data_IF_323531666173
#
_entry.id   IF_323531666173
#
_cell.length_a   1.000
_cell.length_b   1.000
_cell.length_c   1.000
_cell.angle_alpha   90.00
_cell.angle_beta   90.00
_cell.angle_gamma   90.00
#
_symmetry.space_group_name_H-M   'P 1'
#
loop_
_entity.id
_entity.type
_entity.pdbx_description
1 polymer ?
#
# COMPACT_ATOMS: atom_id res chain seq x y z
N UNK A 1 0.22 6.96 -20.00
CA UNK A 1 -1.01 7.26 -20.97
C UNK A 1 -0.16 6.50 -22.40
N UNK A 2 0.48 7.28 -22.98
CA UNK A 2 1.16 6.93 -24.27
C UNK A 2 1.44 5.35 -24.12
N UNK A 3 2.17 4.73 -23.08
CA UNK A 3 2.30 3.12 -23.04
C UNK A 3 1.11 2.22 -22.92
N UNK A 4 0.00 2.79 -22.47
CA UNK A 4 -1.24 1.99 -22.71
C UNK A 4 -1.54 1.78 -23.92
N UNK A 5 -1.49 2.95 -24.74
CA UNK A 5 -2.10 3.20 -26.27
C UNK A 5 -1.19 2.73 -27.07
N UNK A 6 -0.11 2.54 -26.98
CA UNK A 6 0.66 1.38 -27.97
C UNK A 6 0.99 0.16 -27.93
N UNK A 7 0.57 -0.34 -26.14
CA UNK A 7 -0.36 -1.60 -26.15
C UNK A 7 -1.40 -2.31 -26.62
N UNK A 8 -1.99 -0.89 -26.81
CA UNK A 8 -3.40 -1.83 -27.29
C UNK A 8 -3.15 -1.40 -28.87
N UNK A 9 -2.72 -0.76 -29.53
CA UNK A 9 -1.97 -0.95 -31.05
C UNK A 9 -1.23 -1.76 -31.25
N UNK A 10 -0.52 -1.93 -30.53
CA UNK A 10 0.56 -3.87 -30.49
C UNK A 10 -0.60 -4.62 -30.43
N UNK A 11 -1.85 -4.78 -29.36
CA UNK A 11 -2.51 -5.62 -29.70
C UNK A 11 -3.45 -5.80 -30.86
N UNK A 12 -4.24 -4.74 -31.50
CA UNK A 12 -4.60 -4.32 -33.22
C UNK A 12 -3.17 -4.72 -34.11
N UNK A 13 -2.26 -5.24 -33.51
CA UNK A 13 -1.81 -5.47 -35.14
C UNK A 13 -0.90 -4.71 -35.50
N UNK A 14 -0.58 -3.42 -34.87
CA UNK A 14 0.26 -2.54 -35.76
C UNK A 14 1.79 -2.01 -35.28
N UNK A 15 2.27 -2.96 -35.01
CA UNK A 15 3.66 -3.58 -34.54
C UNK A 15 3.98 -2.33 -33.48
N UNK A 16 5.26 -2.12 -33.21
CA UNK A 16 5.86 -1.58 -32.31
C UNK A 16 6.96 -0.42 -32.43
N UNK A 17 6.41 -0.07 -34.30
CA UNK A 17 7.02 1.13 -34.85
C UNK A 17 6.34 1.80 -35.61
N UNK A 18 6.47 3.21 -35.98
CA UNK A 18 5.49 4.17 -36.99
C UNK A 18 7.25 4.67 -38.40
N UNK A 19 6.51 4.22 -39.53
CA UNK A 19 7.06 4.84 -40.21
C UNK A 19 6.68 6.24 -40.81
N UNK A 20 7.86 7.17 -40.87
CA UNK A 20 7.25 8.33 -40.94
C UNK A 20 7.19 8.64 -42.57
N UNK A 21 7.44 7.80 -43.58
CA UNK A 21 7.36 7.68 -44.76
C UNK A 21 6.08 7.66 -45.30
N UNK A 22 5.39 6.55 -44.93
CA UNK A 22 4.13 5.62 -45.30
C UNK A 22 2.89 6.31 -44.09
N UNK A 23 3.43 6.50 -43.05
CA UNK A 23 2.52 7.32 -42.18
C UNK A 23 1.48 6.11 -41.75
N UNK A 24 2.48 4.76 -41.60
CA UNK A 24 1.94 3.64 -41.12
C UNK A 24 2.33 2.54 -40.14
N UNK A 25 2.02 1.51 -39.19
CA UNK A 25 2.38 1.34 -37.99
C UNK A 25 1.92 1.72 -36.71
N UNK A 26 2.28 1.80 -35.62
CA UNK A 26 1.75 2.22 -34.32
C UNK A 26 1.76 3.72 -34.22
N UNK A 27 0.63 4.04 -33.80
CA UNK A 27 0.99 5.82 -33.85
C UNK A 27 1.25 6.17 -32.49
N UNK A 28 1.47 5.08 -31.66
CA UNK A 28 1.59 5.60 -30.47
C UNK A 28 3.44 5.90 -30.51
N UNK A 29 4.17 5.48 -31.23
CA UNK A 29 5.13 5.64 -31.58
C UNK A 29 5.80 7.19 -32.49
N UNK A 30 4.83 7.42 -33.47
CA UNK A 30 4.71 9.18 -34.21
C UNK A 30 5.44 9.88 -33.46
N UNK A 31 6.50 10.34 -34.54
CA UNK A 31 7.06 11.55 -33.72
C UNK A 31 6.10 13.09 -33.55
N UNK A 32 5.39 13.35 -33.75
CA UNK A 32 4.11 13.96 -33.75
C UNK A 32 3.62 13.96 -32.54
N UNK A 33 2.92 12.64 -32.71
CA UNK A 33 2.07 12.33 -31.19
C UNK A 33 3.32 12.65 -29.68
N UNK A 34 4.39 12.15 -30.02
CA UNK A 34 5.33 12.62 -28.72
C UNK A 34 5.97 14.15 -28.97
N UNK A 35 5.85 14.71 -29.89
CA UNK A 35 5.78 16.45 -29.53
C UNK A 35 4.97 16.67 -29.35
N UNK A 36 3.30 16.42 -29.64
CA UNK A 36 2.41 16.97 -28.90
C UNK A 36 2.10 16.54 -27.42
N UNK A 37 2.59 15.50 -27.16
CA UNK A 37 2.40 14.90 -25.64
C UNK A 37 4.09 15.96 -24.92
N UNK A 38 4.93 15.85 -25.46
CA UNK A 38 5.85 16.93 -24.88
C UNK A 38 5.33 18.64 -24.83
N UNK A 39 5.13 19.42 -25.65
CA UNK A 39 4.06 20.88 -25.67
C UNK A 39 2.81 20.40 -24.62
N UNK A 40 2.19 19.69 -24.48
CA UNK A 40 1.33 19.42 -23.35
C UNK A 40 1.87 19.47 -22.32
N UNK A 41 3.08 18.65 -21.81
CA UNK A 41 3.81 18.66 -20.62
C UNK A 41 4.65 19.86 -20.47
N UNK A 42 4.99 20.68 -21.34
CA UNK A 42 5.95 22.32 -21.16
C UNK A 42 4.69 23.02 -20.93
N UNK A 43 3.48 23.00 -21.47
CA UNK A 43 2.12 24.09 -21.57
C UNK A 43 1.81 24.19 -19.46
N UNK A 44 1.74 22.76 -19.39
CA UNK A 44 1.26 22.09 -18.00
C UNK A 44 2.44 22.66 -17.19
N UNK A 45 3.56 22.74 -17.00
CA UNK A 45 4.77 22.66 -16.41
C UNK A 45 4.92 24.56 -16.46
N UNK A 46 4.75 25.22 -17.50
CA UNK A 46 4.75 26.46 -17.62
C UNK A 46 3.25 27.26 -16.85
N UNK A 47 2.46 27.02 -16.90
CA UNK A 47 1.13 27.14 -15.94
C UNK A 47 1.46 26.84 -14.60
N UNK A 48 2.43 26.28 -14.05
CA UNK A 48 2.73 25.47 -12.65
C UNK A 48 1.49 24.51 -12.54
N UNK A 49 0.40 23.80 -13.10
CA UNK A 49 0.01 23.31 -12.85
C UNK A 49 0.61 21.68 -12.59
N UNK A 50 0.80 21.29 -11.29
CA UNK A 50 2.17 20.74 -10.77
C UNK A 50 0.82 19.35 -10.44
N UNK A 51 0.89 17.91 -10.83
CA UNK A 51 0.08 17.03 -10.20
C UNK A 51 -0.22 16.78 -8.75
N UNK A 52 -1.07 16.83 -8.65
CA UNK A 52 -1.64 17.09 -6.78
C UNK A 52 -1.18 16.15 -6.48
N UNK A 53 0.11 15.66 -5.75
CA UNK A 53 0.51 14.46 -4.98
C UNK A 53 -0.31 14.83 -3.52
N UNK A 54 -0.24 13.58 -2.73
CA UNK A 54 -0.87 13.70 -1.65
C UNK A 54 0.26 13.43 -0.82
N UNK A 55 0.11 14.56 -0.10
CA UNK A 55 0.96 14.99 1.27
C UNK A 55 1.57 13.96 1.87
N UNK A 56 2.84 13.82 2.34
CA UNK A 56 3.71 13.12 2.86
C UNK A 56 2.83 12.42 4.95
N UNK A 57 2.10 11.41 4.76
CA UNK A 57 2.28 11.49 6.29
C UNK A 57 3.20 9.92 6.89
N UNK A 58 3.85 11.06 7.81
CA UNK A 58 5.15 10.83 8.44
C UNK A 58 4.92 9.64 9.43
N UNK A 59 5.41 9.27 10.19
CA UNK A 59 5.57 7.96 11.21
C UNK A 59 4.61 8.50 12.54
N UNK A 60 4.90 9.73 12.23
CA UNK A 60 4.35 9.93 14.11
C UNK A 60 2.37 9.96 14.16
N UNK A 61 2.07 10.19 12.47
CA UNK A 61 0.65 10.02 12.84
C UNK A 61 0.39 8.26 12.79
N UNK A 62 1.19 7.73 12.11
CA UNK A 62 0.82 6.19 13.01
C UNK A 62 1.09 5.68 13.76
N UNK A 63 1.90 6.35 15.10
CA UNK A 63 2.09 6.21 16.08
C UNK A 63 1.02 6.31 17.21
N UNK A 64 0.09 7.57 16.35
CA UNK A 64 -1.03 8.60 17.74
C UNK A 64 -2.23 7.43 16.97
N UNK A 65 -2.67 6.87 16.19
CA UNK A 65 -3.30 6.02 15.82
C UNK A 65 -3.17 4.54 16.46
N UNK A 66 -1.69 4.27 16.50
CA UNK A 66 -1.45 3.02 16.89
C UNK A 66 -1.52 2.63 18.48
N UNK A 67 -0.97 4.12 18.84
CA UNK A 67 -1.60 4.22 20.42
C UNK A 67 -3.10 4.42 20.83
N UNK A 68 -3.69 5.10 20.24
CA UNK A 68 -4.79 5.04 20.32
C UNK A 68 -5.55 3.76 20.17
N UNK A 69 -5.45 2.92 19.31
CA UNK A 69 -6.21 1.23 18.86
C UNK A 69 -5.53 0.95 20.19
N UNK A 70 -4.45 0.91 20.54
CA UNK A 70 -4.06 0.14 21.80
C UNK A 70 -4.45 0.09 23.06
N UNK A 71 -5.11 1.74 23.44
CA UNK A 71 -6.14 2.14 23.89
C UNK A 71 -7.70 1.89 24.51
N UNK A 72 -7.63 2.02 23.22
CA UNK A 72 -9.09 1.69 23.39
C UNK A 72 -9.37 0.07 23.66
N UNK A 73 -8.36 -0.71 23.12
CA UNK A 73 -8.18 -2.37 22.82
C UNK A 73 -8.38 -2.73 24.87
N UNK A 74 -7.18 -1.91 25.32
CA UNK A 74 -6.95 -2.56 26.67
C UNK A 74 -8.16 -1.76 27.88
N UNK A 75 -8.94 -0.78 27.16
CA UNK A 75 -10.15 -0.06 27.89
C UNK A 75 -11.11 -1.26 28.74
N UNK A 76 -11.10 -1.28 29.86
CA UNK A 76 -11.78 -2.70 30.35
C UNK A 76 -13.29 -2.07 30.57
N UNK A 77 -13.55 -0.92 30.16
CA UNK A 77 -15.08 -0.74 30.30
C UNK A 77 -16.08 -1.08 29.36
N UNK A 78 -16.01 -2.27 29.30
CA UNK A 78 -17.42 -3.13 28.84
C UNK A 78 -18.09 -3.01 27.65
N UNK A 79 -17.28 -2.05 26.29
CA UNK A 79 -17.89 -1.18 25.45
C UNK A 79 -17.55 -1.69 24.23
N UNK A 80 -16.71 -2.73 23.80
CA UNK A 80 -15.79 -2.92 22.45
C UNK A 80 -16.18 -3.98 21.93
N UNK A 81 -17.33 -4.45 20.97
CA UNK A 81 -17.37 -6.44 20.76
C UNK A 81 -16.25 -6.66 19.85
N UNK A 82 -16.18 -7.92 19.60
CA UNK A 82 -15.27 -8.97 19.10
C UNK A 82 -14.94 -8.46 17.69
N UNK A 83 -16.03 -7.63 17.16
CA UNK A 83 -16.04 -7.35 15.85
C UNK A 83 -15.18 -5.87 15.79
N UNK A 84 -15.72 -5.08 16.62
CA UNK A 84 -14.66 -3.83 16.66
C UNK A 84 -13.26 -3.90 16.84
N UNK A 85 -12.72 -5.14 17.90
CA UNK A 85 -11.51 -5.29 18.65
C UNK A 85 -10.98 -5.79 17.30
N UNK A 86 -11.68 -6.67 16.56
CA UNK A 86 -11.06 -7.27 14.78
C UNK A 86 -11.11 -5.94 13.89
N UNK A 87 -12.04 -5.10 14.06
CA UNK A 87 -11.67 -3.76 12.90
C UNK A 87 -10.50 -3.06 13.44
N UNK A 88 -9.99 -2.82 14.65
CA UNK A 88 -9.50 -2.07 15.43
C UNK A 88 -7.44 -3.04 15.04
N UNK A 89 -7.84 -4.34 15.13
CA UNK A 89 -6.39 -5.12 14.71
C UNK A 89 -6.13 -4.79 13.47
N UNK A 90 -7.17 -5.56 12.63
CA UNK A 90 -6.89 -5.29 11.33
C UNK A 90 -6.23 -3.86 10.62
N UNK A 91 -7.23 -2.90 10.84
CA UNK A 91 -6.67 -1.59 10.40
C UNK A 91 -5.39 -1.20 10.97
N UNK A 92 -4.95 -1.62 11.89
CA UNK A 92 -3.77 -1.19 12.72
C UNK A 92 -2.47 -1.78 11.99
N UNK A 93 -2.36 -3.18 11.62
CA UNK A 93 -1.97 -4.14 11.23
C UNK A 93 -1.59 -3.37 9.25
N UNK A 94 -2.88 -3.67 8.76
CA UNK A 94 -2.83 -2.99 7.26
C UNK A 94 -1.57 -1.32 7.05
N UNK A 95 -2.16 -0.61 8.88
CA UNK A 95 -1.92 1.20 7.60
C UNK A 95 -0.70 1.16 8.37
N UNK A 96 0.08 0.75 9.29
CA UNK A 96 1.06 0.31 9.46
C UNK A 96 2.06 -0.84 8.47
N UNK A 97 1.61 -1.87 8.04
CA UNK A 97 2.16 -2.21 6.86
C UNK A 97 2.31 -1.69 5.64
N UNK A 98 1.48 -1.37 5.64
CA UNK A 98 0.87 0.10 3.75
C UNK A 98 2.54 1.32 4.15
N UNK A 99 2.75 1.60 5.26
CA UNK A 99 3.19 2.55 5.35
C UNK A 99 4.86 1.49 5.12
N UNK A 100 5.14 0.71 5.86
CA UNK A 100 5.86 0.23 5.74
C UNK A 100 6.61 -0.59 4.07
N UNK A 101 5.70 -0.82 3.84
CA UNK A 101 5.50 -1.49 2.48
C UNK A 101 6.23 -0.44 1.87
N UNK A 102 5.79 0.65 1.79
CA UNK A 102 5.72 1.88 1.12
C UNK A 102 4.57 2.03 -0.31
N UNK A 103 3.82 0.64 -0.56
CA UNK A 103 2.47 0.22 -1.27
C UNK A 103 1.29 0.57 -1.43
N UNK A 104 0.48 0.51 -2.44
CA UNK A 104 -0.69 1.19 -2.39
C UNK A 104 -1.43 0.34 -1.41
N UNK A 105 -2.34 1.48 -1.08
CA UNK A 105 -3.56 0.30 -0.22
C UNK A 105 -4.15 -0.61 -0.41
N UNK A 106 -4.89 -0.36 -2.29
CA UNK A 106 -5.20 -1.65 -2.83
C UNK A 106 -4.27 -2.85 -3.16
N UNK A 107 -2.69 -2.68 -3.00
CA UNK A 107 -1.85 -3.33 -3.26
C UNK A 107 -1.81 -4.27 -1.66
N UNK A 108 -1.90 -3.78 -0.64
CA UNK A 108 -1.51 -4.32 0.74
C UNK A 108 -3.06 -5.18 0.50
N UNK A 109 -4.37 -4.13 0.68
CA UNK A 109 -5.43 -5.23 0.74
C UNK A 109 -5.63 -6.37 0.06
N UNK A 110 -5.01 -6.47 -1.47
CA UNK A 110 -4.92 -8.00 -2.08
C UNK A 110 -4.36 -9.07 -1.97
N UNK A 111 -3.50 -8.37 -0.34
CA UNK A 111 -2.52 -9.69 0.04
C UNK A 111 -3.18 -10.86 0.15
N UNK A 112 -2.64 -12.22 -0.21
CA UNK A 112 -3.29 -13.32 0.19
C UNK A 112 -2.65 -13.88 0.89
N UNK A 113 -3.26 -14.29 2.24
CA UNK A 113 -2.40 -15.51 3.30
C UNK A 113 -1.10 -16.58 3.00
N UNK A 114 -1.28 -16.94 1.77
CA UNK A 114 -0.55 -17.65 1.03
C UNK A 114 0.94 -17.42 0.40
N UNK A 115 0.67 -15.86 -0.03
CA UNK A 115 1.90 -15.01 -0.85
C UNK A 115 2.91 -14.33 0.74
N UNK A 116 2.66 -14.95 1.62
CA UNK A 116 3.03 -14.97 2.73
C UNK A 116 4.21 -15.40 3.78
N UNK A 117 5.56 -15.31 3.85
CA UNK A 117 6.35 -16.30 3.95
C UNK A 117 6.98 -16.03 5.75
N UNK A 118 7.12 -16.95 6.40
CA UNK A 118 8.39 -16.14 7.77
C UNK A 118 10.11 -16.14 7.36
N UNK A 119 10.08 -15.26 8.02
CA UNK A 119 11.74 -14.85 7.33
C UNK A 119 12.28 -15.99 8.50
N UNK A 120 13.80 -16.42 8.35
CA UNK A 120 14.65 -17.30 9.05
C UNK A 120 14.38 -16.42 10.85
N UNK A 121 14.51 -16.92 11.79
CA UNK A 121 14.46 -16.69 13.32
C UNK A 121 13.23 -15.75 13.48
N UNK A 122 11.87 -16.34 12.72
CA UNK A 122 10.98 -15.25 13.22
C UNK A 122 11.22 -13.53 12.61
N UNK A 123 12.13 -13.31 12.32
CA UNK A 123 13.01 -11.94 11.76
C UNK A 123 11.99 -11.31 10.88
N UNK A 124 10.72 -11.86 10.61
CA UNK A 124 9.86 -10.51 9.41
C UNK A 124 9.30 -11.38 8.48
N UNK A 125 8.80 -10.69 7.68
CA UNK A 125 7.96 -11.66 6.34
C UNK A 125 8.35 -11.20 4.98
N UNK A 126 8.11 -12.34 4.23
CA UNK A 126 8.52 -11.73 2.50
C UNK A 126 6.66 -12.36 2.37
N UNK A 127 6.89 -11.31 1.15
CA UNK A 127 5.80 -11.18 0.72
C UNK A 127 5.61 -11.17 -0.83
N UNK A 128 5.30 -12.03 -1.65
CA UNK A 128 5.46 -12.34 -3.11
C UNK A 128 4.01 -12.07 -3.73
N UNK A 129 3.39 -10.53 -3.80
CA UNK A 129 2.35 -10.39 -4.78
C UNK A 129 2.27 -10.41 -6.00
N UNK A 130 1.38 -11.17 -6.36
CA UNK A 130 1.38 -11.52 -7.79
C UNK A 130 0.33 -10.49 -8.11
N UNK A 131 -0.44 -10.40 -7.56
CA UNK A 131 -1.94 -8.86 -8.45
C UNK A 131 -1.71 -7.57 -7.47
N UNK A 132 -1.31 -6.44 -8.44
CA UNK A 132 -1.15 -5.30 -7.73
C UNK A 132 -1.75 -4.35 -9.25
N UNK A 133 -2.01 -3.48 -8.86
CA UNK A 133 -2.04 -2.11 -9.90
C UNK A 133 -1.19 -2.44 -11.03
N UNK A 134 -0.05 -2.56 -11.03
CA UNK A 134 1.43 -2.66 -11.53
C UNK A 134 1.40 -3.68 -12.67
N UNK A 135 0.87 -5.22 -11.39
CA UNK A 135 0.73 -6.35 -12.35
C UNK A 135 0.05 -7.18 -12.84
N UNK A 136 -1.86 -6.31 -13.42
CA UNK A 136 -2.61 -7.05 -14.04
C UNK A 136 -2.61 -7.28 -15.11
N UNK A 137 -1.02 -7.64 -15.64
CA UNK A 137 -0.97 -7.73 -17.06
C UNK A 137 -0.34 -9.19 -17.30
N UNK A 138 -0.53 -10.05 -16.35
CA UNK A 138 0.16 -11.58 -16.33
C UNK A 138 1.48 -12.05 -16.99
N UNK A 139 2.17 -10.65 -16.79
CA UNK A 139 3.72 -11.05 -17.55
C UNK A 139 4.54 -12.11 -16.53
N UNK A 140 3.85 -12.83 -15.71
CA UNK A 140 5.11 -13.43 -14.64
C UNK A 140 5.57 -12.53 -13.82
N UNK A 141 5.80 -11.61 -13.58
CA UNK A 141 6.16 -10.72 -12.52
C UNK A 141 5.39 -10.76 -11.03
N UNK A 142 6.49 -11.39 -10.26
CA UNK A 142 5.33 -10.60 -8.83
C UNK A 142 6.49 -10.00 -8.42
N UNK A 143 5.96 -8.65 -7.38
CA UNK A 143 6.80 -7.80 -6.47
C UNK A 143 6.88 -8.80 -5.35
N UNK A 144 8.56 -9.11 -5.04
CA UNK A 144 8.77 -9.90 -3.90
C UNK A 144 9.28 -8.88 -3.00
N UNK A 145 9.06 -8.32 -1.77
CA UNK A 145 9.15 -7.33 -0.88
C UNK A 145 9.41 -8.02 0.45
N UNK A 146 10.47 -8.11 1.26
CA UNK A 146 10.34 -8.18 2.72
C UNK A 146 10.66 -7.29 3.74
N UNK A 147 9.74 -7.24 4.79
CA UNK A 147 9.46 -6.12 6.36
C UNK A 147 10.26 -7.16 7.32
N UNK A 148 11.22 -7.08 7.90
CA UNK A 148 11.58 -7.36 9.39
C UNK A 148 11.26 -6.62 9.97
N UNK A 149 11.20 -7.41 11.07
CA UNK A 149 10.48 -7.24 12.83
C UNK A 149 10.94 -6.05 13.09
N UNK A 150 10.58 -4.68 13.57
CA UNK A 150 11.56 -4.28 13.96
C UNK A 150 11.21 -4.05 15.66
N UNK A 151 12.21 -3.41 16.44
CA UNK A 151 12.16 -3.67 17.71
C UNK A 151 11.23 -2.47 18.81
N UNK A 152 11.01 -1.25 17.73
CA UNK A 152 9.83 -0.62 18.15
C UNK A 152 8.48 -0.92 17.64
N UNK A 153 7.89 -1.93 19.49
CA UNK A 153 7.27 -2.80 19.42
C UNK A 153 5.42 -1.86 18.96
N UNK A 154 5.72 -0.39 19.50
CA UNK A 154 4.45 0.09 18.67
C UNK A 154 3.86 0.59 16.95
N UNK A 155 5.31 0.53 16.53
CA UNK A 155 4.92 0.27 14.94
C UNK A 155 4.86 -0.79 14.65
N UNK A 156 5.84 -1.73 14.47
CA UNK A 156 6.42 -2.94 14.43
C UNK A 156 4.87 -3.46 12.82
N UNK A 157 5.00 -3.43 12.08
CA UNK A 157 3.90 -4.11 11.37
C UNK A 157 3.68 -5.89 11.38
N UNK A 158 4.99 -6.69 11.28
CA UNK A 158 5.47 -7.65 11.86
C UNK A 158 4.74 -8.12 13.12
N UNK A 159 4.56 -7.66 14.06
CA UNK A 159 4.00 -7.74 15.46
C UNK A 159 2.53 -7.37 15.24
N UNK A 160 1.98 -6.53 14.79
CA UNK A 160 0.74 -6.06 14.36
C UNK A 160 0.24 -7.43 13.11
N UNK A 161 0.73 -7.35 12.20
CA UNK A 161 -0.63 -8.46 11.64
C UNK A 161 -0.07 -10.21 12.27
N UNK A 162 0.72 -10.48 13.61
CA UNK A 162 0.48 -11.40 14.04
C UNK A 162 -0.38 -11.29 15.09
N UNK A 163 -0.70 -10.27 15.25
CA UNK A 163 -1.49 -9.55 16.69
C UNK A 163 -3.08 -10.08 16.20
N UNK A 164 -2.96 -9.37 14.74
CA UNK A 164 -4.15 -9.26 14.20
C UNK A 164 -4.96 -10.84 13.94
N UNK A 165 -4.00 -11.84 13.43
CA UNK A 165 -4.15 -13.00 12.94
C UNK A 165 -4.42 -13.99 14.15
N UNK A 166 -3.54 -13.79 15.18
CA UNK A 166 -3.64 -14.52 16.15
C UNK A 166 -5.33 -14.32 17.23
N UNK A 167 -5.81 -13.26 17.13
CA UNK A 167 -6.73 -12.59 17.82
C UNK A 167 -8.10 -12.86 16.85
N UNK A 168 -7.76 -12.58 15.45
CA UNK A 168 -8.65 -13.19 14.86
C UNK A 168 -9.57 -14.32 14.57
N UNK A 169 -8.39 -15.68 14.74
CA UNK A 169 -8.57 -16.82 14.82
C UNK A 169 -9.40 -16.88 16.42
N UNK A 170 -8.74 -16.38 17.81
CA UNK A 170 -9.70 -16.14 18.69
C UNK A 170 -11.44 -16.01 18.53
N UNK A 171 -11.69 -15.10 17.39
CA UNK A 171 -12.76 -15.02 17.19
C UNK A 171 -13.67 -16.08 16.20
N UNK A 172 -13.05 -16.66 15.80
CA UNK A 172 -13.34 -17.76 15.03
C UNK A 172 -13.30 -17.38 13.60
N UNK A 173 -12.16 -16.02 13.16
CA UNK A 173 -12.25 -16.20 11.52
C UNK A 173 -10.89 -16.38 11.49
N UNK A 174 -10.87 -17.79 10.39
CA UNK A 174 -9.70 -18.37 10.38
C UNK A 174 -9.17 -17.77 8.96
N UNK A 175 -7.50 -16.75 9.15
CA UNK A 175 -6.63 -16.15 8.66
C UNK A 175 -5.86 -17.39 8.02
N UNK A 176 -6.22 -18.86 7.54
CA UNK A 176 -4.82 -19.33 7.26
C UNK A 176 -5.09 -19.52 5.45
N UNK A 177 -6.14 -18.96 5.36
CA UNK A 177 -5.99 -18.57 3.63
C UNK A 177 -6.61 -18.24 3.18
N UNK A 178 -6.83 -17.73 1.99
CA UNK A 178 -7.51 -16.55 1.27
C UNK A 178 -7.06 -15.06 1.46
N UNK A 179 -7.33 -13.98 1.17
CA UNK A 179 -7.04 -12.58 1.82
C UNK A 179 -6.81 -12.21 3.39
N UNK A 180 -5.77 -11.53 3.47
CA UNK A 180 -5.06 -11.58 4.75
C UNK A 180 -6.18 -9.88 5.26
N UNK A 181 -6.54 -9.24 4.37
CA UNK A 181 -7.19 -8.21 5.30
C UNK A 181 -8.68 -8.06 4.48
N UNK A 182 -9.99 -8.64 5.61
CA UNK A 182 -10.51 -8.95 5.38
C UNK A 182 -11.69 -7.46 5.16
N UNK A 183 -12.71 -7.68 4.66
CA UNK A 183 -14.02 -6.63 4.53
C UNK A 183 -14.84 -7.00 5.51
N UNK A 184 -15.86 -6.49 6.60
CA UNK A 184 -16.42 -6.00 7.34
C UNK A 184 -17.95 -5.35 6.56
N UNK A 185 -18.76 -6.87 6.62
CA UNK A 185 -20.00 -5.83 6.06
C UNK A 185 -20.81 -5.13 7.43
N UNK A 186 -21.74 -4.32 6.73
CA UNK A 186 -22.91 -3.61 7.31
C UNK A 186 -23.13 -4.37 9.05
N UNK A 187 -23.46 -5.46 8.59
CA UNK A 187 -23.83 -6.84 9.69
C UNK A 187 -23.05 -7.05 10.70
N UNK A 188 -21.90 -7.32 10.24
CA UNK A 188 -20.76 -7.48 11.06
C UNK A 188 -20.13 -9.02 11.39
N UNK A 189 -19.87 -10.00 10.90
CA UNK A 189 -19.59 -10.14 8.81
C UNK A 189 -18.97 -9.92 8.50
N UNK A 190 -17.87 -10.44 9.05
CA UNK A 190 -16.49 -10.42 8.27
C UNK A 190 -16.22 -11.51 7.13
N UNK A 191 -16.28 -11.11 5.97
CA UNK A 191 -16.42 -11.44 4.50
C UNK A 191 -14.93 -12.20 4.11
N UNK A 192 -15.28 -13.18 3.35
CA UNK A 192 -13.74 -13.94 2.54
C UNK A 192 -12.96 -12.87 1.94
N UNK A 193 -13.97 -11.79 1.21
CA UNK A 193 -13.50 -10.47 -0.10
C UNK A 193 -12.66 -9.96 1.28
N UNK A 194 -11.11 -9.07 0.38
CA UNK A 194 -10.63 -8.21 0.57
C UNK A 194 -11.37 -6.95 0.57
N UNK A 195 -10.99 -6.39 2.46
CA UNK A 195 -11.07 -4.78 2.54
C UNK A 195 -11.02 -3.78 0.98
N UNK A 196 -11.57 -3.32 0.87
CA UNK A 196 -11.72 -2.01 -0.41
C UNK A 196 -10.80 -1.02 0.09
N UNK A 197 -10.47 -0.32 -1.32
CA UNK A 197 -9.95 0.83 -1.25
C UNK A 197 -10.66 1.71 0.02
N UNK A 198 -11.80 2.02 -0.43
CA UNK A 198 -12.88 3.22 0.01
C UNK A 198 -12.89 2.71 1.73
N UNK A 199 -13.42 1.61 1.81
CA UNK A 199 -12.96 1.47 3.24
C UNK A 199 -12.10 1.40 3.96
N UNK A 200 -10.67 1.19 3.60
CA UNK A 200 -9.30 1.74 4.21
C UNK A 200 -9.16 3.37 4.10
N UNK A 201 -9.74 3.91 3.23
CA UNK A 201 -9.91 5.44 3.23
C UNK A 201 -10.56 5.85 4.53
N UNK A 202 -12.14 5.77 4.33
CA UNK A 202 -12.91 5.70 5.38
C UNK A 202 -12.69 5.41 7.06
N UNK A 203 -11.70 4.22 7.05
CA UNK A 203 -11.54 3.95 8.57
C UNK A 203 -9.90 5.27 8.99
N UNK A 204 -9.05 5.24 8.20
CA UNK A 204 -7.70 6.22 8.02
C UNK A 204 -8.43 7.67 8.49
N UNK A 205 -9.38 8.16 7.85
CA UNK A 205 -9.97 9.31 8.17
C UNK A 205 -10.56 9.59 9.44
N UNK A 206 -11.55 8.03 9.68
CA UNK A 206 -12.03 7.96 11.11
C UNK A 206 -11.18 8.34 12.40
N UNK A 207 -10.02 7.56 12.24
CA UNK A 207 -8.83 7.60 13.57
C UNK A 207 -8.12 9.17 13.19
N UNK A 208 -8.00 9.99 12.18
CA UNK A 208 -7.01 10.88 12.32
C UNK A 208 -8.20 12.72 12.23
N UNK A 209 -9.30 11.64 12.34
CA UNK A 209 -10.45 13.12 12.12
C UNK A 209 -10.53 12.57 14.22
N UNK A 210 -10.83 11.98 15.03
CA UNK A 210 -10.91 11.39 16.38
C UNK A 210 -9.64 12.23 17.00
N UNK A 211 -8.22 12.17 16.33
CA UNK A 211 -7.05 12.61 17.13
C UNK A 211 -6.59 14.12 16.66
N UNK A 212 -8.25 14.75 15.84
CA UNK A 212 -7.60 16.22 15.61
C UNK A 212 -6.12 16.21 14.26
N UNK A 213 -5.90 15.43 13.34
CA UNK A 213 -4.52 15.40 12.93
C UNK A 213 -4.74 15.04 11.63
N UNK A 214 -5.65 15.56 11.18
CA UNK A 214 -6.43 15.33 9.79
C UNK A 214 -5.81 16.60 8.66
N UNK A 215 -5.09 15.90 8.42
CA UNK A 215 -4.54 17.55 6.77
C UNK A 215 -4.79 17.30 5.60
N UNK A 216 -5.77 16.32 5.41
CA UNK A 216 -5.91 16.08 3.89
C UNK A 216 -5.65 14.78 3.48
N UNK A 217 -4.93 14.30 4.67
CA UNK A 217 -4.13 12.71 4.34
C UNK A 217 -5.05 11.43 3.64
N UNK A 218 -4.53 10.76 2.80
CA UNK A 218 -5.31 9.64 1.72
C UNK A 218 -4.52 8.47 2.36
N UNK A 219 -4.82 7.59 1.94
CA UNK A 219 -4.38 5.90 1.87
C UNK A 219 -2.94 6.34 1.22
N UNK A 220 -2.70 7.03 0.14
CA UNK A 220 -1.90 7.77 -0.31
C UNK A 220 -0.94 8.48 0.14
N UNK A 221 -1.04 9.23 0.94
CA UNK A 221 -0.08 9.83 2.34
C UNK A 221 0.89 8.61 3.06
N UNK A 222 0.28 7.71 3.76
CA UNK A 222 1.41 6.62 3.75
C UNK A 222 2.34 6.04 2.85
N UNK A 223 1.95 5.76 1.40
CA UNK A 223 2.91 5.75 0.70
C UNK A 223 4.25 7.23 0.12
N UNK A 224 3.37 8.26 0.14
CA UNK A 224 4.14 9.09 0.03
C UNK A 224 5.28 9.60 1.02
N UNK A 225 4.91 9.37 2.73
CA UNK A 225 5.46 9.47 3.71
C UNK A 225 6.69 8.49 3.66
N UNK A 226 6.40 7.22 3.54
CA UNK A 226 7.70 5.90 3.48
C UNK A 226 8.64 6.43 2.43
N UNK A 227 7.95 7.36 1.13
CA UNK A 227 9.04 7.61 0.53
C UNK A 227 10.27 8.52 0.83
N UNK A 228 9.68 9.80 1.56
CA UNK A 228 10.41 10.75 2.01
C UNK A 228 11.20 10.11 3.23
N UNK A 229 10.41 9.51 3.84
CA UNK A 229 11.02 8.79 5.20
C UNK A 229 12.38 8.17 5.40
N UNK A 230 12.66 7.21 3.49
CA UNK A 230 13.86 6.21 2.98
C UNK A 230 14.64 7.34 2.16
N UNK A 231 14.02 8.52 1.78
CA UNK A 231 15.31 10.04 0.98
C UNK A 231 16.02 10.44 2.15
N UNK A 232 15.12 10.93 3.25
CA UNK A 232 15.97 11.39 4.30
C UNK A 232 16.80 10.85 5.11
N UNK A 233 16.54 9.22 5.54
CA UNK A 233 17.06 8.52 5.88
C UNK A 233 18.62 8.14 4.90
N UNK A 234 18.83 8.47 3.64
CA UNK A 234 19.51 7.67 3.13
C UNK A 234 20.72 9.33 2.77
N UNK A 235 20.31 10.39 3.52
CA UNK A 235 21.34 11.64 3.67
C UNK A 235 22.04 11.29 4.63
N UNK A 236 21.82 10.84 5.80
CA UNK A 236 23.09 10.61 7.28
C UNK A 236 21.92 9.59 8.10
N UNK A 237 22.84 8.74 8.70
CA UNK A 237 22.02 7.49 9.62
C UNK A 237 21.50 6.43 9.26
N UNK A 238 21.89 6.04 7.67
CA UNK A 238 20.61 5.19 6.99
C UNK A 238 21.04 3.38 7.79
N UNK A 239 22.02 3.63 8.23
CA UNK A 239 21.96 1.92 8.84
C UNK A 239 20.96 1.36 10.06
N UNK A 240 20.91 2.45 11.23
CA UNK A 240 19.93 2.52 12.26
C UNK A 240 18.36 2.65 11.44
N UNK A 241 18.47 3.40 10.69
CA UNK A 241 16.57 3.37 10.52
C UNK A 241 16.36 1.82 9.46
N UNK A 242 17.80 1.81 8.33
CA UNK A 242 17.31 0.48 7.56
C UNK A 242 17.31 -0.64 8.68
N UNK A 243 17.68 -0.53 9.42
CA UNK A 243 17.61 -1.81 10.54
C UNK A 243 16.39 -1.80 10.98
N UNK A 244 16.02 -0.50 11.34
CA UNK A 244 14.19 -0.58 12.35
C UNK A 244 13.83 -0.86 10.98
N UNK A 245 13.97 -0.44 9.80
CA UNK A 245 12.81 -0.76 8.62
C UNK A 245 12.72 -1.94 8.34
N UNK A 246 13.54 -2.78 8.09
CA UNK A 246 14.31 -3.94 7.74
C UNK A 246 14.08 -4.66 6.67
N UNK A 247 14.01 -3.64 5.67
CA UNK A 247 14.71 -4.17 4.39
C UNK A 247 15.90 -4.23 3.55
N UNK A 248 15.72 -5.49 2.82
CA UNK A 248 16.62 -6.15 2.28
C UNK A 248 15.59 -6.35 0.77
N UNK A 249 15.94 -6.07 -0.13
CA UNK A 249 15.30 -6.52 -1.61
C UNK A 249 16.17 -7.15 -2.00
N UNK A 250 15.38 -9.06 -1.89
CA UNK A 250 15.85 -9.81 -2.48
C UNK A 250 16.13 -9.22 -4.06
N UNK A 251 17.42 -9.64 -4.56
CA UNK A 251 17.84 -9.17 -5.60
C UNK A 251 17.41 -10.28 -6.82
#
# INVERSE_FOLDING_TARGET
MIAQLAKIFKIRGRGDTWNTITNEGNPAYSPLIKDYITAVKEEQAKARVLPKQANPMFIGKIRSIASFIDDQLKSQSGSITSREKYTLLRDQALFKLQFFAGDRASDISNLLVQEIKELPEQSGFAFKHTYSKTLRGGDGKNNTFAIKRCEDKLICPIRAVEKYVQWSSKWGVNLTNGFLFRLVSENGIVLEDAVTYSAIYERLKYYLQILGIDEGDTPHSLRAGCAVTLAISKENTAKDIMSHIGWSRLL
#
